data_IF_987281977148
#
_entry.id   IF_987281977148
#
_cell.length_a   1.000
_cell.length_b   1.000
_cell.length_c   1.000
_cell.angle_alpha   90.00
_cell.angle_beta   90.00
_cell.angle_gamma   90.00
#
_symmetry.space_group_name_H-M   'P 1'
#
loop_
_entity.id
_entity.type
_entity.pdbx_description
1 polymer ?
#
# COMPACT_ATOMS: atom_id res chain seq x y z
N UNK A 1 -5.80 -3.90 -1.25
CA UNK A 1 -4.40 -3.78 -0.31
C UNK A 1 -2.51 -4.06 -1.04
N UNK A 2 -2.65 -5.23 -1.80
CA UNK A 2 -1.62 -4.87 -2.27
C UNK A 2 -1.17 -4.17 -3.58
N UNK A 3 -2.01 -3.69 -4.24
CA UNK A 3 -1.81 -2.59 -5.35
C UNK A 3 -1.32 -1.43 -4.38
N UNK A 4 -1.59 -1.15 -3.18
CA UNK A 4 -1.28 0.18 -1.99
C UNK A 4 0.74 -0.21 -2.43
N UNK A 5 0.70 -1.32 -1.51
CA UNK A 5 2.36 -1.66 -1.84
C UNK A 5 3.26 -1.56 -2.92
N UNK A 6 2.43 -2.50 -3.57
CA UNK A 6 2.85 -1.83 -5.61
C UNK A 6 3.52 -0.65 -5.48
N UNK A 7 2.22 0.15 -5.48
CA UNK A 7 2.36 1.45 -5.73
C UNK A 7 3.47 2.03 -4.48
N UNK A 8 3.40 2.49 -3.14
CA UNK A 8 4.89 2.27 -2.39
C UNK A 8 6.46 1.95 -3.18
N UNK A 9 5.98 0.89 -3.33
CA UNK A 9 7.01 -0.13 -3.69
C UNK A 9 7.84 1.16 -5.26
N UNK A 10 7.00 1.50 -5.93
CA UNK A 10 7.59 1.96 -7.35
C UNK A 10 8.23 3.35 -7.20
N UNK A 11 7.30 4.11 -6.21
CA UNK A 11 7.58 5.42 -5.34
C UNK A 11 8.83 5.46 -4.41
N UNK A 12 8.66 4.85 -3.46
CA UNK A 12 9.54 5.00 -2.49
C UNK A 12 10.89 3.88 -2.55
N UNK A 13 10.55 2.91 -3.46
CA UNK A 13 11.26 2.09 -3.32
C UNK A 13 11.51 0.69 -2.59
N UNK A 14 10.84 0.61 -1.36
CA UNK A 14 10.38 -0.29 -0.32
C UNK A 14 9.60 -0.99 -0.12
N UNK A 15 10.02 -2.56 -0.41
CA UNK A 15 9.05 -2.99 -0.51
C UNK A 15 8.31 -3.74 0.98
N UNK A 16 7.01 -3.10 1.19
CA UNK A 16 5.88 -3.04 2.20
C UNK A 16 5.64 -4.94 2.57
N UNK A 17 5.51 -5.30 4.10
CA UNK A 17 4.88 -6.52 4.05
C UNK A 17 3.20 -6.32 3.91
N UNK A 18 2.54 -7.59 3.76
CA UNK A 18 1.19 -7.93 3.11
C UNK A 18 0.18 -6.67 4.10
N UNK A 19 0.87 -6.96 5.32
CA UNK A 19 0.42 -5.89 6.66
C UNK A 19 0.45 -4.45 6.55
N UNK A 20 1.74 -4.07 6.14
CA UNK A 20 2.33 -2.37 6.30
C UNK A 20 1.39 -2.21 5.07
N UNK A 21 0.97 -2.43 3.96
CA UNK A 21 0.30 -2.26 2.74
C UNK A 21 -1.23 -2.53 3.31
N UNK A 22 -1.39 -2.22 4.13
CA UNK A 22 -3.27 -1.83 4.75
C UNK A 22 -2.94 -0.59 5.65
N UNK A 23 -2.16 -0.18 5.90
CA UNK A 23 -1.70 1.70 6.74
C UNK A 23 -1.48 2.22 5.22
N UNK A 24 -0.85 1.51 4.35
CA UNK A 24 -0.26 2.62 3.01
C UNK A 24 -1.15 2.89 2.30
N UNK A 25 -2.41 1.55 2.63
CA UNK A 25 -3.59 1.93 1.69
C UNK A 25 -4.53 3.19 2.53
N UNK A 26 -4.64 3.30 3.59
CA UNK A 26 -4.85 4.11 4.24
C UNK A 26 -4.55 5.45 4.33
N UNK A 27 -2.94 5.56 4.28
CA UNK A 27 -2.49 6.88 4.24
C UNK A 27 -2.78 7.53 2.65
N UNK A 28 -2.49 6.53 1.44
CA UNK A 28 -3.40 7.20 0.06
C UNK A 28 -4.46 7.71 0.04
N UNK A 29 -5.66 6.87 0.78
CA UNK A 29 -6.72 7.59 0.75
C UNK A 29 -7.17 8.88 1.38
N UNK A 30 -6.49 8.74 2.41
CA UNK A 30 -6.33 10.25 3.16
C UNK A 30 -5.97 11.16 2.28
N UNK A 31 -4.39 10.77 1.90
CA UNK A 31 -3.76 11.76 0.92
C UNK A 31 -4.63 12.21 -0.35
N UNK A 32 -5.87 11.25 -0.93
CA UNK A 32 -6.38 11.75 -2.28
C UNK A 32 -7.57 12.49 -1.55
N UNK A 33 -7.74 12.36 -0.15
CA UNK A 33 -9.19 13.32 0.51
C UNK A 33 -8.63 14.77 0.86
N UNK A 34 -7.48 14.97 1.31
CA UNK A 34 -6.92 15.50 1.18
C UNK A 34 -6.92 16.59 0.03
N UNK A 35 -6.18 16.02 -0.99
CA UNK A 35 -6.08 16.35 -2.19
C UNK A 35 -7.43 17.05 -2.80
N UNK A 36 -8.42 16.46 -2.52
CA UNK A 36 -9.67 16.69 -2.78
C UNK A 36 -10.57 18.04 -2.40
N UNK A 37 -9.87 18.56 -1.06
CA UNK A 37 -9.95 19.50 -0.27
C UNK A 37 -8.90 21.13 -0.35
N UNK A 38 -8.08 20.47 -1.22
CA UNK A 38 -6.74 21.46 -0.87
C UNK A 38 -6.16 21.82 0.29
N UNK A 39 -6.03 20.87 1.22
CA UNK A 39 -5.60 20.99 2.38
C UNK A 39 -4.16 20.13 2.46
N UNK A 40 -3.12 21.29 3.41
CA UNK A 40 -1.99 20.49 3.46
C UNK A 40 -2.37 19.95 4.60
N UNK A 41 -2.08 18.43 4.47
CA UNK A 41 -2.38 17.48 5.97
C UNK A 41 -0.83 16.62 5.92
N UNK A 42 -0.34 16.81 7.20
CA UNK A 42 0.53 15.72 7.25
C UNK A 42 -0.31 14.26 7.60
N UNK A 43 -0.08 12.78 7.50
CA UNK A 43 0.11 11.99 7.57
C UNK A 43 1.18 11.18 7.85
N UNK A 44 1.02 10.32 9.02
CA UNK A 44 1.90 9.59 9.54
C UNK A 44 1.68 8.18 9.90
N UNK A 45 1.73 7.17 9.42
CA UNK A 45 1.68 6.12 9.43
C UNK A 45 2.85 4.37 9.96
N UNK A 46 2.31 3.60 10.55
CA UNK A 46 3.47 2.77 10.85
C UNK A 46 3.87 1.84 10.02
N UNK A 47 5.06 1.94 9.43
CA UNK A 47 5.72 0.58 8.91
C UNK A 47 6.38 -0.34 9.20
N UNK A 48 5.26 -1.41 9.44
CA UNK A 48 5.41 -2.60 10.34
C UNK A 48 6.41 -3.26 9.95
N UNK A 49 6.65 -3.56 8.94
CA UNK A 49 7.47 -4.66 8.60
C UNK A 49 7.86 -4.47 6.73
N UNK A 50 9.11 -5.55 6.07
CA UNK A 50 9.05 -5.27 5.25
C UNK A 50 8.82 -6.71 4.91
N UNK A 51 8.47 -6.52 3.26
CA UNK A 51 7.82 -7.82 2.09
C UNK A 51 8.88 -8.85 1.54
N UNK A 52 10.16 -8.46 2.14
CA UNK A 52 11.39 -9.74 1.43
C UNK A 52 11.28 -11.03 1.42
N UNK A 53 10.17 -11.82 2.40
CA UNK A 53 9.80 -13.09 2.69
C UNK A 53 8.62 -13.25 1.94
N UNK A 54 7.87 -12.04 1.64
CA UNK A 54 6.43 -12.38 1.12
C UNK A 54 6.09 -12.11 -0.40
N UNK A 55 7.55 -11.77 -1.32
CA UNK A 55 7.59 -11.52 -2.25
C UNK A 55 6.60 -13.15 -3.27
N UNK A 56 6.45 -14.24 -2.90
CA UNK A 56 5.45 -14.79 -3.76
C UNK A 56 3.81 -14.27 -3.41
N UNK A 57 3.82 -13.36 -2.33
CA UNK A 57 2.21 -13.00 -2.46
C UNK A 57 2.48 -11.74 -3.26
N UNK A 58 3.38 -10.97 -3.45
CA UNK A 58 3.37 -9.98 -4.68
C UNK A 58 3.35 -10.40 -6.01
N UNK A 59 3.95 -12.14 -6.34
CA UNK A 59 4.21 -12.40 -7.39
C UNK A 59 2.62 -13.19 -8.03
N UNK A 60 1.92 -13.44 -7.00
CA UNK A 60 0.51 -13.87 -7.25
C UNK A 60 -0.54 -12.65 -7.54
N UNK A 61 -0.33 -11.79 -7.03
CA UNK A 61 -0.88 -10.35 -7.11
C UNK A 61 -0.61 -9.83 -8.66
N UNK A 62 0.66 -9.89 -8.97
CA UNK A 62 0.72 -9.68 -10.44
C UNK A 62 0.69 -10.17 -11.61
N UNK A 63 0.70 -11.45 -10.97
CA UNK A 63 0.24 -12.37 -12.17
C UNK A 63 -1.50 -12.36 -11.94
N UNK A 64 -1.82 -11.91 -11.22
CA UNK A 64 -3.70 -12.31 -11.06
C UNK A 64 -3.98 -12.93 -10.28
N UNK A 65 -3.47 -14.43 -10.03
CA UNK A 65 -3.95 -15.11 -9.60
C UNK A 65 -4.22 -14.72 -7.69
N UNK A 66 -4.22 -13.61 -7.38
CA UNK A 66 -4.72 -13.45 -6.46
C UNK A 66 -5.38 -12.35 -6.36
N UNK A 67 -6.69 -12.56 -5.27
CA UNK A 67 -7.59 -11.29 -5.83
C UNK A 67 -7.16 -10.24 -5.15
N UNK A 68 -7.67 -8.94 -5.60
CA UNK A 68 -7.71 -7.87 -4.67
C UNK A 68 -8.68 -7.43 -3.71
N UNK A 69 -8.76 -8.14 -2.05
CA UNK A 69 -9.94 -8.29 -1.26
C UNK A 69 -10.36 -6.74 -1.19
N UNK A 70 -9.75 -6.22 -1.19
CA UNK A 70 -10.07 -4.30 -1.25
C UNK A 70 -10.89 -3.59 -1.07
N UNK A 71 -12.33 -4.70 -1.73
CA UNK A 71 -13.47 -3.37 -1.47
C UNK A 71 -14.50 -3.86 -0.01
N UNK A 72 -13.49 -2.92 1.25
CA UNK A 72 -14.56 -2.73 2.04
C UNK A 72 -14.00 -1.69 2.76
#
# INVERSE_FOLDING_TARGET
TFQAGEIFAKTEGLVPAPETCHAIRGAIDLALEAKKRNEETVIAFNYSGHGLLDLEGYRQFMEGSLKNNGNA
#
